data_IF_788188790773
#
_entry.id   IF_788188790773
#
_cell.length_a   1.000
_cell.length_b   1.000
_cell.length_c   1.000
_cell.angle_alpha   90.00
_cell.angle_beta   90.00
_cell.angle_gamma   90.00
#
_symmetry.space_group_name_H-M   'P 1'
#
loop_
_entity.id
_entity.type
_entity.pdbx_description
1 polymer ?
#
# COMPACT_ATOMS: atom_id res chain seq x y z
N UNK A 1 18.83 0.44 23.01
CA UNK A 1 17.71 1.77 23.55
C UNK A 1 17.57 1.75 21.86
N UNK A 2 16.60 1.02 21.57
CA UNK A 2 16.11 1.26 19.99
C UNK A 2 14.65 0.79 20.03
N UNK A 3 13.77 1.19 21.32
CA UNK A 3 12.33 0.42 21.69
C UNK A 3 11.60 1.78 21.37
N UNK A 4 12.20 3.28 21.16
CA UNK A 4 10.99 4.13 21.15
C UNK A 4 11.00 5.08 19.36
N UNK A 5 11.56 4.59 18.97
CA UNK A 5 11.64 4.99 17.70
C UNK A 5 10.41 5.17 16.60
N UNK A 6 9.56 3.72 17.06
CA UNK A 6 8.79 2.93 15.81
C UNK A 6 7.85 3.80 15.13
N UNK A 7 7.29 4.87 16.40
CA UNK A 7 6.52 5.86 16.52
C UNK A 7 6.43 7.30 15.70
N UNK A 8 7.67 7.50 15.56
CA UNK A 8 8.14 9.01 15.34
C UNK A 8 7.99 8.71 13.84
N UNK A 9 8.47 7.94 13.51
CA UNK A 9 9.37 7.09 11.93
C UNK A 9 7.65 6.87 11.32
N UNK A 10 6.83 6.59 12.34
CA UNK A 10 5.51 5.59 11.27
C UNK A 10 4.86 6.54 10.34
N UNK A 11 5.25 7.83 10.84
CA UNK A 11 4.24 8.93 9.80
C UNK A 11 5.13 9.40 8.73
N UNK A 12 6.54 9.32 8.92
CA UNK A 12 7.77 9.80 7.88
C UNK A 12 7.56 8.80 6.87
N UNK A 13 7.11 7.45 7.19
CA UNK A 13 7.82 6.93 6.31
C UNK A 13 6.09 6.07 5.81
N UNK A 14 4.97 6.57 6.32
CA UNK A 14 3.89 6.11 5.24
C UNK A 14 4.27 7.92 4.07
N UNK A 15 4.80 9.00 4.59
CA UNK A 15 4.80 9.78 3.10
C UNK A 15 5.88 9.66 2.27
N UNK A 16 6.55 8.92 2.79
CA UNK A 16 8.02 8.21 1.45
C UNK A 16 7.25 7.37 1.02
N UNK A 17 6.59 6.43 1.10
CA UNK A 17 6.12 5.65 0.46
C UNK A 17 4.91 5.99 -0.35
N UNK A 18 4.16 7.20 -0.20
CA UNK A 18 3.23 8.02 -1.58
C UNK A 18 4.19 8.65 -2.29
N UNK A 19 5.05 9.32 -1.76
CA UNK A 19 6.08 10.41 -2.37
C UNK A 19 6.92 9.10 -3.93
N UNK A 20 7.04 8.40 -2.97
CA UNK A 20 7.79 6.91 -4.31
C UNK A 20 6.76 6.66 -5.33
N UNK A 21 6.02 6.32 -5.00
CA UNK A 21 4.53 6.16 -5.79
C UNK A 21 4.62 6.79 -6.77
N UNK A 22 4.26 8.12 -6.37
CA UNK A 22 3.32 9.25 -7.03
C UNK A 22 5.43 9.85 -7.96
N UNK A 23 6.61 9.46 -7.66
CA UNK A 23 7.61 9.47 -8.57
C UNK A 23 7.70 8.40 -9.74
N UNK A 24 6.93 7.44 -9.60
CA UNK A 24 6.88 6.61 -10.62
C UNK A 24 7.67 5.67 -10.31
N UNK A 25 9.05 5.83 -9.28
CA UNK A 25 9.69 4.73 -9.09
C UNK A 25 9.68 3.30 -8.89
N UNK A 26 9.37 2.42 -9.76
CA UNK A 26 9.27 0.96 -9.85
C UNK A 26 10.18 0.08 -9.02
N UNK A 27 11.30 0.83 -8.23
CA UNK A 27 12.20 -0.10 -7.79
C UNK A 27 11.59 0.05 -6.18
N UNK A 28 10.61 0.99 -5.96
CA UNK A 28 10.05 0.80 -4.35
C UNK A 28 8.99 0.11 -4.43
N UNK A 29 8.50 -1.03 -5.44
CA UNK A 29 7.76 -1.83 -5.32
C UNK A 29 7.83 -3.03 -4.70
N UNK A 30 8.93 -3.34 -4.36
CA UNK A 30 9.38 -4.52 -3.52
C UNK A 30 9.66 -4.15 -1.89
N UNK A 31 9.88 -3.05 -1.79
CA UNK A 31 9.76 -1.88 -0.43
C UNK A 31 8.14 -1.55 -0.08
N UNK A 32 7.67 -1.38 -0.88
CA UNK A 32 6.03 -1.15 -0.62
C UNK A 32 5.73 -2.46 -0.44
N UNK A 33 5.87 -3.93 -1.09
CA UNK A 33 5.72 -5.06 -0.85
C UNK A 33 5.87 -5.63 0.99
N UNK A 34 7.51 -5.27 0.94
CA UNK A 34 7.29 -5.82 2.70
C UNK A 34 6.47 -4.74 3.75
N UNK A 35 6.17 -3.80 2.99
CA UNK A 35 5.25 -3.27 4.27
C UNK A 35 3.81 -3.55 4.62
N UNK A 36 3.80 -4.79 3.78
CA UNK A 36 1.99 -6.12 4.27
C UNK A 36 2.63 -6.72 5.43
N UNK A 37 3.93 -7.12 5.82
CA UNK A 37 4.11 -7.27 6.92
C UNK A 37 4.10 -7.31 7.97
N UNK A 38 3.68 -5.28 8.29
CA UNK A 38 3.71 -4.71 9.14
C UNK A 38 1.97 -4.61 9.96
N UNK A 39 2.24 -4.87 11.26
CA UNK A 39 0.85 -4.52 11.63
C UNK A 39 -0.36 -3.20 11.79
N UNK A 40 1.02 -2.22 11.13
CA UNK A 40 0.12 -0.92 11.01
C UNK A 40 -0.71 -0.17 9.59
N UNK A 41 -2.21 -0.41 9.81
CA UNK A 41 -3.28 -0.68 8.63
C UNK A 41 -2.82 0.75 8.22
N UNK A 42 -2.32 1.83 8.39
CA UNK A 42 -2.21 3.17 7.96
C UNK A 42 -0.84 3.04 7.24
N UNK A 43 -0.12 2.36 6.92
CA UNK A 43 1.07 1.95 6.10
C UNK A 43 1.06 1.03 5.58
N UNK A 44 0.00 0.28 5.64
CA UNK A 44 -0.21 -0.90 4.18
C UNK A 44 -1.36 0.13 3.56
N UNK A 45 -2.04 1.05 3.59
CA UNK A 45 -3.22 1.71 2.89
C UNK A 45 -2.11 2.70 2.14
N UNK A 46 -0.91 3.24 2.59
CA UNK A 46 0.18 4.38 1.87
C UNK A 46 0.67 3.13 0.72
N UNK A 47 1.07 2.59 1.80
CA UNK A 47 1.73 1.64 0.16
C UNK A 47 0.98 0.89 -0.87
N UNK A 48 -0.41 0.65 -0.72
CA UNK A 48 -1.49 0.22 -1.46
C UNK A 48 -1.88 1.44 -2.62
N UNK A 49 -1.36 2.33 -2.31
CA UNK A 49 -1.85 3.98 -2.88
C UNK A 49 -0.35 3.99 -3.63
N UNK A 50 0.41 3.44 -3.40
CA UNK A 50 1.96 3.77 -4.00
C UNK A 50 2.00 3.29 -4.84
N UNK A 51 1.61 1.77 -4.75
CA UNK A 51 1.49 0.88 -5.74
C UNK A 51 0.10 0.69 -7.39
N UNK A 52 -0.88 1.25 -6.72
CA UNK A 52 -1.64 2.26 -7.51
C UNK A 52 -1.09 3.04 -8.05
N UNK A 53 -0.38 4.13 -8.01
CA UNK A 53 0.14 5.16 -9.04
C UNK A 53 0.87 4.60 -9.67
N UNK A 54 1.74 3.84 -9.06
CA UNK A 54 2.87 2.67 -9.95
C UNK A 54 2.21 1.63 -11.12
N UNK A 55 0.59 1.48 -11.02
CA UNK A 55 0.02 0.86 -11.62
C UNK A 55 0.64 -0.96 -11.38
N UNK A 56 0.78 -0.89 -10.48
CA UNK A 56 1.34 -2.46 -10.02
C UNK A 56 0.19 -3.13 -9.39
N UNK A 57 -0.94 -3.59 -9.74
CA UNK A 57 -2.03 -4.86 -9.68
C UNK A 57 -1.34 -5.97 -7.95
N UNK A 58 0.20 -6.01 -7.89
CA UNK A 58 0.54 -7.14 -7.08
C UNK A 58 0.46 -6.99 -5.88
N UNK A 59 0.44 -5.55 -5.15
CA UNK A 59 -0.17 -5.92 -3.94
C UNK A 59 -1.26 -5.25 -3.94
N UNK A 60 -2.73 -5.18 -4.82
CA UNK A 60 -3.87 -5.46 -4.60
C UNK A 60 -4.15 -6.66 -4.32
N UNK A 61 -3.25 -7.92 -5.18
CA UNK A 61 -3.70 -9.01 -5.02
C UNK A 61 -3.10 -9.55 -3.18
N UNK A 62 -2.49 -9.11 -3.19
CA UNK A 62 -1.72 -9.46 -1.22
C UNK A 62 -2.74 -8.85 -0.49
N UNK A 63 -3.10 -7.60 -0.86
CA UNK A 63 -4.24 -7.03 0.25
C UNK A 63 -5.39 -7.56 -0.04
N UNK A 64 -5.49 -8.03 -1.44
CA UNK A 64 -7.64 -8.57 -1.26
C UNK A 64 -7.88 -9.88 -0.17
N UNK A 65 -6.96 -10.60 -0.05
CA UNK A 65 -7.11 -11.61 1.26
C UNK A 65 -6.28 -11.32 2.54
N UNK A 66 -6.30 -9.95 2.97
CA UNK A 66 -5.77 -9.30 3.83
C UNK A 66 -6.90 -9.46 4.57
N UNK A 67 -6.46 -9.38 6.47
CA UNK A 67 -7.50 -9.20 7.53
C UNK A 67 -8.38 -8.39 8.03
N UNK A 68 -7.56 -6.73 7.59
CA UNK A 68 -8.24 -5.94 7.51
C UNK A 68 -9.28 -5.42 6.86
N UNK A 69 -10.60 -4.93 6.66
CA UNK A 69 -11.76 -5.01 6.01
C UNK A 69 -11.39 -3.58 5.53
N UNK A 70 -11.09 -2.19 5.25
CA UNK A 70 -10.29 -1.37 5.09
C UNK A 70 -9.67 -1.26 3.93
N UNK A 71 -8.20 -1.95 4.16
CA UNK A 71 -7.18 -2.44 3.19
C UNK A 71 -7.98 -3.66 2.34
N UNK A 72 -8.69 -4.52 2.49
CA UNK A 72 -9.30 -5.41 1.81
C UNK A 72 -10.30 -4.55 0.80
N UNK A 73 -10.93 -3.19 1.47
CA UNK A 73 -12.11 -2.82 0.96
C UNK A 73 -11.78 -1.94 -0.64
N UNK A 74 -10.44 -1.23 -0.38
CA UNK A 74 -9.18 -0.36 -0.91
C UNK A 74 -9.07 -1.25 -2.45
N UNK A 75 -8.15 -2.16 -1.62
CA UNK A 75 -7.94 -3.64 -3.00
C UNK A 75 -8.91 -3.87 -3.69
N UNK A 76 -10.29 -4.17 -3.38
CA UNK A 76 -11.73 -4.32 -4.27
C UNK A 76 -12.01 -3.30 -5.30
N UNK A 77 -11.89 -2.32 -4.58
CA UNK A 77 -12.67 -0.81 -5.02
C UNK A 77 -11.78 -0.63 -6.37
N UNK A 78 -10.70 -0.55 -6.96
CA UNK A 78 -9.88 -0.45 -7.69
C UNK A 78 -10.24 -1.71 -8.49
N UNK A 79 -10.22 -2.87 -8.32
CA UNK A 79 -10.77 -3.90 -9.06
C UNK A 79 -12.14 -3.73 -9.75
N UNK A 80 -13.07 -3.10 -8.78
CA UNK A 80 -14.38 -2.91 -9.73
C UNK A 80 -14.78 -2.07 -10.81
N UNK A 81 -13.49 -0.99 -10.44
CA UNK A 81 -13.54 0.04 -11.84
C UNK A 81 -13.08 -0.35 -13.29
N UNK A 82 -12.50 -1.74 -13.09
CA UNK A 82 -11.79 -2.74 -14.42
C UNK A 82 -13.22 -3.46 -14.76
N UNK A 83 -13.98 -3.75 -13.94
CA UNK A 83 -14.95 -4.76 -14.24
C UNK A 83 -16.34 -3.52 -14.47
N UNK A 84 -16.20 -2.54 -14.25
CA UNK A 84 -17.12 -1.58 -14.63
C UNK A 84 -17.58 -1.22 -16.32
N UNK A 85 -15.88 -1.05 -16.51
CA UNK A 85 -15.71 -0.89 -18.31
C UNK A 85 -15.76 -1.98 -19.35
N UNK A 86 -15.94 -3.25 -18.22
CA UNK A 86 -16.22 -4.50 -19.21
C UNK A 86 -17.53 -5.15 -19.22
N UNK A 87 -18.48 -3.95 -19.05
CA UNK A 87 -20.03 -4.35 -19.04
C UNK A 87 -20.70 -3.66 -19.97
#
# INVERSE_FOLDING_TARGET
MLENLGDKFAKSRIATAISLGHLGDQRAIPHLKACFNTKVWKFKYACLIALDCLGDDSGRKICASDSDWLIQAKAQSSNREILSQLS
#
